data_IF_259314012145
#
_entry.id   IF_259314012145
#
_cell.length_a   1.000
_cell.length_b   1.000
_cell.length_c   1.000
_cell.angle_alpha   90.00
_cell.angle_beta   90.00
_cell.angle_gamma   90.00
#
_symmetry.space_group_name_H-M   'P 1'
#
loop_
_entity.id
_entity.type
_entity.pdbx_description
1 polymer ?
#
# COMPACT_ATOMS: atom_id res chain seq x y z
N UNK A 1 35.76 -51.83 -22.56
CA UNK A 1 37.15 -53.27 -22.65
C UNK A 1 36.44 -54.13 -21.66
N UNK A 2 37.10 -55.40 -21.32
CA UNK A 2 36.14 -56.67 -20.73
C UNK A 2 35.13 -57.36 -20.91
N UNK A 3 34.97 -57.52 -22.01
CA UNK A 3 33.11 -57.87 -22.20
C UNK A 3 32.59 -57.21 -22.16
N UNK A 4 32.28 -56.33 -21.76
CA UNK A 4 31.56 -54.58 -21.61
C UNK A 4 31.52 -53.98 -22.62
N UNK A 5 30.87 -53.32 -23.35
CA UNK A 5 30.53 -52.45 -23.93
C UNK A 5 30.94 -50.97 -23.02
N UNK A 6 31.39 -50.15 -23.75
CA UNK A 6 31.57 -48.77 -23.17
C UNK A 6 30.29 -47.89 -23.89
N UNK A 7 29.81 -47.62 -22.73
CA UNK A 7 29.08 -46.02 -23.61
C UNK A 7 30.03 -44.76 -23.02
N UNK A 8 30.18 -44.02 -24.41
CA UNK A 8 30.82 -42.75 -23.91
C UNK A 8 29.81 -41.57 -24.30
N UNK A 9 29.52 -40.31 -23.80
CA UNK A 9 28.55 -39.80 -23.82
C UNK A 9 29.35 -38.64 -23.27
N UNK A 10 28.80 -37.77 -23.10
CA UNK A 10 28.69 -36.54 -22.30
C UNK A 10 28.25 -36.54 -20.72
N UNK A 11 29.02 -36.28 -19.77
CA UNK A 11 29.00 -36.50 -18.31
C UNK A 11 27.61 -35.64 -17.86
N UNK A 12 26.60 -36.36 -17.29
CA UNK A 12 25.59 -35.17 -16.78
C UNK A 12 26.42 -34.20 -15.57
N UNK A 13 26.01 -33.03 -15.65
CA UNK A 13 26.21 -32.09 -15.11
C UNK A 13 26.22 -32.01 -13.55
N UNK A 14 26.64 -32.87 -12.94
CA UNK A 14 26.13 -33.46 -11.38
C UNK A 14 26.54 -32.44 -10.09
N UNK A 15 26.59 -31.28 -10.83
CA UNK A 15 26.44 -29.88 -9.68
C UNK A 15 25.34 -28.94 -10.15
N UNK A 16 24.33 -29.52 -11.17
CA UNK A 16 23.05 -28.48 -11.41
C UNK A 16 22.06 -28.75 -10.18
N UNK A 17 21.09 -27.61 -10.60
CA UNK A 17 20.03 -27.68 -9.82
C UNK A 17 19.20 -27.06 -10.40
N UNK A 18 17.64 -27.37 -10.31
CA UNK A 18 16.82 -26.66 -10.57
C UNK A 18 16.16 -25.42 -9.99
N UNK A 19 15.55 -24.34 -10.41
CA UNK A 19 15.28 -23.35 -9.46
C UNK A 19 13.66 -22.98 -10.13
N UNK A 20 12.96 -23.08 -8.92
CA UNK A 20 11.40 -22.75 -9.42
C UNK A 20 10.91 -21.78 -8.17
N UNK A 21 9.63 -21.29 -8.52
CA UNK A 21 8.41 -19.74 -8.39
C UNK A 21 9.69 -18.53 -8.26
N UNK A 22 10.52 -18.25 -9.54
CA UNK A 22 10.83 -17.19 -10.01
C UNK A 22 10.08 -16.22 -10.68
N UNK A 23 10.11 -15.23 -10.07
CA UNK A 23 9.57 -13.99 -10.27
C UNK A 23 9.74 -13.52 -11.90
N UNK A 24 8.77 -13.38 -12.72
CA UNK A 24 8.45 -12.72 -14.72
C UNK A 24 9.94 -12.29 -14.72
N UNK A 25 10.32 -11.03 -13.78
CA UNK A 25 11.02 -10.29 -13.86
C UNK A 25 12.85 -10.43 -13.80
N UNK A 26 12.95 -11.81 -13.29
CA UNK A 26 14.23 -12.43 -13.14
C UNK A 26 14.49 -12.72 -14.77
N UNK A 27 15.96 -11.90 -14.34
CA UNK A 27 16.73 -12.61 -15.82
C UNK A 27 18.21 -13.46 -15.66
N UNK A 28 18.44 -14.13 -16.91
CA UNK A 28 19.67 -14.55 -16.44
C UNK A 28 20.97 -14.57 -16.08
N UNK A 29 20.70 -12.99 -15.44
CA UNK A 29 22.21 -12.19 -14.94
C UNK A 29 22.14 -12.28 -14.13
N UNK A 30 21.47 -11.64 -13.97
CA UNK A 30 20.27 -11.88 -12.30
C UNK A 30 19.86 -13.13 -11.56
N UNK A 31 19.78 -14.21 -12.20
CA UNK A 31 19.89 -15.11 -11.42
C UNK A 31 21.25 -16.10 -11.39
N UNK A 32 22.35 -15.44 -11.96
CA UNK A 32 24.05 -15.86 -12.03
C UNK A 32 24.61 -14.98 -10.96
N UNK A 33 24.14 -13.82 -10.73
CA UNK A 33 24.96 -13.30 -9.72
C UNK A 33 24.40 -13.13 -8.37
N UNK A 34 23.25 -13.98 -8.54
CA UNK A 34 22.79 -14.11 -6.94
C UNK A 34 22.99 -15.29 -6.38
N UNK A 35 23.18 -16.33 -6.97
CA UNK A 35 23.78 -17.76 -7.16
C UNK A 35 24.88 -17.89 -7.17
N UNK A 36 25.85 -16.86 -7.52
CA UNK A 36 27.58 -16.79 -7.11
C UNK A 36 27.69 -16.60 -5.39
N UNK A 37 27.25 -16.18 -4.65
CA UNK A 37 27.17 -15.83 -3.33
C UNK A 37 27.23 -17.55 -2.83
N UNK A 38 27.10 -18.52 -3.40
CA UNK A 38 27.42 -19.85 -2.58
C UNK A 38 28.70 -20.67 -3.44
N UNK A 39 28.97 -19.98 -4.48
CA UNK A 39 30.27 -20.67 -5.33
C UNK A 39 30.02 -19.94 -6.85
N UNK A 40 31.30 -20.86 -7.44
CA UNK A 40 31.86 -19.94 -8.55
C UNK A 40 30.21 -20.99 -9.79
N UNK A 41 29.67 -20.08 -10.26
CA UNK A 41 28.64 -20.86 -11.89
C UNK A 41 29.05 -20.79 -12.89
N UNK A 42 28.74 -21.94 -13.88
CA UNK A 42 28.96 -22.27 -14.82
C UNK A 42 28.24 -21.86 -15.69
N UNK A 43 26.81 -21.76 -15.63
CA UNK A 43 25.59 -21.41 -16.45
C UNK A 43 24.32 -21.72 -15.34
N UNK A 44 24.04 -19.80 -16.10
CA UNK A 44 22.04 -19.65 -14.99
C UNK A 44 21.40 -19.58 -16.30
N UNK A 45 20.32 -19.85 -16.26
CA UNK A 45 19.61 -19.94 -17.65
C UNK A 45 17.96 -20.44 -16.98
N UNK A 46 17.04 -19.13 -17.29
CA UNK A 46 15.17 -18.73 -16.73
C UNK A 46 14.61 -19.59 -17.96
N UNK A 47 14.02 -20.51 -17.93
CA UNK A 47 12.90 -21.09 -18.86
C UNK A 47 12.22 -20.48 -19.15
N UNK A 48 12.03 -20.34 -20.33
CA UNK A 48 10.68 -19.14 -21.50
C UNK A 48 9.71 -20.46 -21.64
N UNK A 49 8.76 -19.93 -22.24
CA UNK A 49 8.00 -20.53 -22.95
C UNK A 49 7.82 -20.15 -24.50
N UNK A 50 7.25 -20.91 -25.37
CA UNK A 50 7.31 -20.43 -27.53
C UNK A 50 7.03 -19.27 -27.39
N UNK A 51 6.43 -18.39 -26.40
CA UNK A 51 6.12 -16.94 -26.80
C UNK A 51 7.40 -15.80 -25.74
N UNK A 52 8.78 -16.50 -25.19
CA UNK A 52 10.16 -15.88 -24.81
C UNK A 52 9.37 -15.47 -23.55
N UNK A 53 8.08 -15.70 -22.89
CA UNK A 53 7.74 -15.48 -21.50
C UNK A 53 8.40 -16.41 -20.62
N UNK A 54 8.78 -15.55 -19.16
CA UNK A 54 9.14 -16.69 -18.75
C UNK A 54 8.14 -17.69 -17.66
N UNK A 55 8.75 -18.85 -17.55
CA UNK A 55 8.36 -20.17 -17.35
C UNK A 55 8.05 -20.00 -15.53
N UNK A 56 8.49 -19.26 -14.69
CA UNK A 56 9.27 -19.50 -13.38
C UNK A 56 9.88 -20.61 -12.92
N UNK A 57 10.38 -21.06 -13.68
CA UNK A 57 11.21 -21.91 -13.48
C UNK A 57 13.06 -21.78 -14.19
N UNK A 58 13.69 -22.22 -13.61
CA UNK A 58 15.20 -21.66 -14.21
C UNK A 58 16.18 -22.89 -13.77
N UNK A 59 17.42 -22.83 -14.26
CA UNK A 59 18.42 -24.34 -14.10
C UNK A 59 20.01 -23.35 -13.34
N UNK A 60 20.44 -23.84 -12.53
CA UNK A 60 21.61 -23.23 -12.42
C UNK A 60 22.80 -24.10 -12.30
N UNK A 61 23.75 -23.95 -12.92
CA UNK A 61 25.08 -24.85 -13.00
C UNK A 61 26.10 -24.45 -12.35
N UNK A 62 26.35 -24.63 -11.03
CA UNK A 62 28.11 -24.71 -10.23
C UNK A 62 28.78 -25.56 -11.02
N UNK A 63 30.11 -25.17 -10.92
CA UNK A 63 31.46 -25.48 -11.30
C UNK A 63 31.86 -26.57 -10.34
N UNK A 64 31.36 -27.03 -9.31
CA UNK A 64 31.52 -27.69 -8.01
C UNK A 64 30.44 -28.30 -7.22
N UNK A 65 30.15 -29.42 -6.70
CA UNK A 65 29.35 -30.11 -5.92
C UNK A 65 28.89 -29.99 -4.64
N UNK A 66 30.46 -28.89 -4.24
CA UNK A 66 30.24 -28.09 -2.75
C UNK A 66 29.52 -27.16 -2.89
N UNK A 67 29.43 -26.58 -3.92
CA UNK A 67 28.94 -25.42 -4.11
C UNK A 67 27.14 -25.18 -4.10
N UNK A 68 27.23 -26.27 -4.89
CA UNK A 68 25.56 -26.61 -5.01
C UNK A 68 25.12 -26.98 -3.60
N UNK A 69 25.72 -28.28 -3.53
CA UNK A 69 24.87 -28.70 -2.24
C UNK A 69 24.90 -27.69 -1.17
N UNK A 70 25.69 -26.49 -0.88
CA UNK A 70 25.50 -25.13 -0.10
C UNK A 70 24.71 -24.36 -0.76
N UNK A 71 24.29 -24.33 -1.63
CA UNK A 71 22.99 -23.44 -1.99
C UNK A 71 21.80 -24.17 -1.86
N UNK A 72 21.85 -25.44 -1.77
CA UNK A 72 20.56 -25.66 -1.92
C UNK A 72 20.45 -26.35 -0.34
N UNK A 73 21.09 -26.39 0.58
CA UNK A 73 21.03 -26.51 1.67
C UNK A 73 20.53 -25.14 2.59
N UNK A 74 21.50 -23.87 2.36
CA UNK A 74 20.68 -22.20 2.69
C UNK A 74 19.26 -22.27 2.06
N UNK A 75 19.01 -22.71 0.80
CA UNK A 75 17.42 -21.95 -0.06
C UNK A 75 16.93 -23.11 0.78
N UNK A 76 16.94 -24.20 1.59
CA UNK A 76 16.07 -25.04 2.58
C UNK A 76 15.40 -24.81 3.71
N UNK A 77 17.24 -24.58 4.40
CA UNK A 77 16.71 -23.80 5.87
C UNK A 77 16.65 -22.30 5.60
N UNK A 78 16.56 -21.46 4.63
CA UNK A 78 16.13 -20.03 4.92
C UNK A 78 14.97 -19.94 3.94
N UNK A 79 14.79 -18.30 3.76
CA UNK A 79 14.35 -17.65 2.99
C UNK A 79 15.24 -17.26 2.34
N UNK A 80 15.22 -17.67 0.54
CA UNK A 80 16.24 -16.72 -0.31
C UNK A 80 14.93 -16.09 -1.27
N UNK A 81 15.64 -14.51 -1.28
CA UNK A 81 15.09 -13.63 -1.92
C UNK A 81 15.70 -12.93 -3.34
N UNK A 82 15.21 -13.20 -4.43
CA UNK A 82 15.73 -12.28 -5.61
C UNK A 82 15.06 -10.43 -6.17
N UNK A 83 14.02 -10.14 -5.56
CA UNK A 83 13.35 -9.04 -5.99
C UNK A 83 12.53 -8.73 -4.56
N UNK A 84 12.38 -6.81 -4.95
CA UNK A 84 11.40 -6.31 -3.82
C UNK A 84 10.36 -7.05 -3.23
N UNK A 85 9.61 -7.47 -4.32
CA UNK A 85 8.25 -8.72 -4.05
C UNK A 85 9.23 -9.76 -3.20
N UNK A 86 8.46 -10.34 -2.16
CA UNK A 86 8.82 -11.15 -1.15
C UNK A 86 9.10 -12.66 -1.74
N UNK A 87 8.71 -13.04 -2.87
CA UNK A 87 8.67 -13.70 -3.72
C UNK A 87 10.16 -15.48 -3.30
N UNK A 88 9.66 -16.25 -2.39
CA UNK A 88 11.10 -17.00 -2.02
C UNK A 88 11.39 -17.87 -3.19
N UNK A 89 12.62 -18.18 -3.72
CA UNK A 89 13.13 -19.12 -4.80
C UNK A 89 13.35 -20.38 -3.82
N UNK A 90 12.72 -21.10 -4.50
CA UNK A 90 12.52 -22.77 -4.23
C UNK A 90 13.71 -23.39 -5.47
N UNK A 91 14.61 -24.38 -4.20
CA UNK A 91 15.73 -24.61 -5.25
C UNK A 91 15.95 -26.37 -4.50
N UNK A 92 15.87 -27.30 -5.82
CA UNK A 92 15.74 -28.64 -5.89
C UNK A 92 16.65 -29.19 -6.62
N UNK A 93 17.32 -30.26 -7.01
CA UNK A 93 18.33 -31.23 -7.15
C UNK A 93 17.71 -30.89 -8.76
N UNK A 94 18.06 -31.04 -9.78
CA UNK A 94 18.42 -31.77 -11.20
C UNK A 94 17.91 -32.36 -11.67
N UNK A 95 17.05 -33.09 -11.79
CA UNK A 95 16.84 -34.63 -12.19
C UNK A 95 17.67 -34.79 -14.06
N UNK A 96 18.53 -35.73 -13.88
CA UNK A 96 19.32 -35.69 -15.36
C UNK A 96 18.86 -36.89 -15.97
N UNK A 97 17.97 -36.86 -16.54
CA UNK A 97 17.50 -37.86 -17.13
C UNK A 97 18.55 -37.70 -18.95
N UNK A 98 18.83 -39.05 -19.44
CA UNK A 98 19.43 -39.62 -20.73
C UNK A 98 18.64 -39.02 -21.65
N UNK A 99 18.30 -38.18 -22.53
CA UNK A 99 17.24 -38.13 -23.46
C UNK A 99 18.91 -38.32 -24.95
N UNK A 100 20.19 -38.38 -25.24
CA UNK A 100 21.10 -37.93 -26.39
C UNK A 100 21.27 -39.70 -26.45
N UNK A 101 21.67 -40.33 -25.34
CA UNK A 101 22.06 -42.17 -25.47
C UNK A 101 21.01 -42.86 -25.42
N UNK A 102 19.80 -42.63 -24.53
CA UNK A 102 18.34 -43.43 -24.95
C UNK A 102 18.78 -44.82 -24.50
N UNK A 103 17.35 -45.85 -24.83
CA UNK A 103 17.61 -47.29 -24.62
C UNK A 103 17.68 -48.17 -25.84
N UNK A 104 18.87 -48.21 -27.06
CA UNK A 104 19.33 -49.02 -27.58
C UNK A 104 18.91 -50.02 -27.56
N UNK A 105 18.74 -50.95 -28.92
CA UNK A 105 18.04 -52.19 -29.13
C UNK A 105 19.57 -53.53 -28.52
N UNK A 106 20.57 -52.62 -29.05
CA UNK A 106 21.98 -53.35 -28.69
C UNK A 106 22.25 -53.28 -27.34
N UNK A 107 21.68 -52.74 -26.36
CA UNK A 107 21.78 -52.56 -24.81
C UNK A 107 20.14 -53.09 -24.41
N UNK A 108 19.36 -53.72 -25.09
CA UNK A 108 18.38 -53.98 -24.23
C UNK A 108 18.84 -55.14 -23.57
N UNK A 109 18.03 -55.67 -22.84
CA UNK A 109 18.27 -56.82 -21.88
C UNK A 109 17.19 -58.15 -22.44
N UNK A 110 17.94 -59.13 -23.28
CA UNK A 110 17.30 -60.38 -24.11
C UNK A 110 16.45 -61.12 -23.19
N UNK A 111 15.83 -60.82 -21.87
CA UNK A 111 15.15 -62.16 -21.20
C UNK A 111 13.72 -62.27 -21.96
N UNK A 112 13.35 -63.63 -21.39
CA UNK A 112 12.31 -64.47 -22.07
C UNK A 112 11.42 -63.13 -22.11
N UNK A 113 11.03 -62.28 -20.93
CA UNK A 113 9.85 -61.18 -21.12
C UNK A 113 9.56 -60.48 -22.32
N UNK A 114 11.10 -59.94 -22.62
CA UNK A 114 11.40 -58.98 -23.97
C UNK A 114 11.47 -60.12 -25.27
N UNK A 115 11.32 -61.10 -24.91
CA UNK A 115 10.86 -61.64 -26.42
C UNK A 115 9.90 -62.24 -26.58
N UNK A 116 9.02 -62.40 -25.38
CA UNK A 116 6.83 -62.48 -25.70
C UNK A 116 6.88 -61.30 -26.02
N UNK A 117 6.74 -60.69 -25.55
CA UNK A 117 6.22 -59.35 -25.65
C UNK A 117 6.77 -58.08 -26.87
N UNK A 118 7.63 -59.06 -28.07
CA UNK A 118 7.85 -58.83 -29.01
C UNK A 118 7.19 -59.81 -30.22
N UNK A 119 6.90 -61.13 -29.61
CA UNK A 119 5.92 -61.86 -30.47
C UNK A 119 4.69 -60.97 -31.45
N UNK A 120 3.82 -60.02 -31.23
CA UNK A 120 3.46 -59.16 -31.51
C UNK A 120 3.74 -58.17 -31.99
N UNK A 121 3.86 -57.52 -33.19
CA UNK A 121 3.71 -56.28 -33.63
C UNK A 121 2.92 -54.65 -33.14
N UNK A 122 3.51 -53.38 -32.84
CA UNK A 122 2.75 -52.35 -32.91
C UNK A 122 1.46 -52.45 -33.81
N UNK A 123 0.87 -51.95 -32.95
CA UNK A 123 -0.81 -52.33 -33.59
C UNK A 123 -1.84 -51.38 -32.77
N UNK A 124 -3.10 -50.66 -33.71
CA UNK A 124 -4.56 -50.45 -33.00
C UNK A 124 -5.11 -51.62 -32.46
N UNK A 125 -5.61 -51.97 -31.19
CA UNK A 125 -6.49 -52.79 -31.15
C UNK A 125 -7.85 -52.60 -31.54
N UNK A 126 -8.74 -53.36 -31.77
CA UNK A 126 -9.90 -53.75 -32.48
C UNK A 126 -10.97 -53.42 -31.23
N UNK A 127 -12.08 -52.37 -31.72
CA UNK A 127 -13.37 -52.28 -30.83
C UNK A 127 -13.93 -53.81 -30.45
N UNK A 128 -14.56 -54.11 -29.14
CA UNK A 128 -14.89 -55.14 -28.61
C UNK A 128 -14.01 -56.32 -28.40
N UNK A 129 -12.41 -56.32 -29.08
CA UNK A 129 -11.39 -56.92 -28.05
C UNK A 129 -11.71 -57.09 -26.94
N UNK A 130 -10.84 -57.80 -26.36
CA UNK A 130 -10.16 -57.54 -24.51
C UNK A 130 -9.14 -56.50 -24.42
N UNK A 131 -7.90 -56.45 -25.75
CA UNK A 131 -6.74 -55.96 -25.39
C UNK A 131 -7.31 -54.24 -25.47
N UNK A 132 -8.37 -53.90 -26.46
CA UNK A 132 -9.12 -52.55 -26.50
C UNK A 132 -10.15 -52.02 -25.42
N UNK A 133 -11.08 -53.03 -24.42
CA UNK A 133 -11.49 -52.79 -23.34
C UNK A 133 -10.66 -52.16 -22.38
N UNK A 134 -9.82 -52.95 -22.05
CA UNK A 134 -8.96 -53.29 -21.01
C UNK A 134 -8.09 -51.54 -21.45
N UNK A 135 -7.16 -51.20 -22.49
CA UNK A 135 -6.38 -50.12 -22.86
C UNK A 135 -7.86 -48.88 -22.75
N UNK A 136 -9.00 -48.91 -22.91
CA UNK A 136 -9.64 -47.79 -22.68
C UNK A 136 -9.80 -47.64 -21.45
N UNK A 137 -10.38 -48.47 -20.31
CA UNK A 137 -10.20 -48.09 -19.26
C UNK A 137 -8.47 -48.06 -18.49
N UNK A 138 -7.44 -48.03 -18.83
CA UNK A 138 -6.24 -47.51 -18.93
C UNK A 138 -6.06 -46.58 -19.35
N UNK A 139 -6.29 -45.91 -20.32
CA UNK A 139 -7.08 -44.45 -20.59
C UNK A 139 -7.62 -43.32 -19.63
N UNK A 140 -8.63 -44.44 -18.92
CA UNK A 140 -9.78 -43.63 -18.12
C UNK A 140 -9.38 -43.53 -16.92
N UNK A 141 -8.54 -43.93 -16.41
CA UNK A 141 -7.27 -43.38 -15.14
C UNK A 141 -6.05 -42.81 -15.81
N UNK A 142 -5.93 -42.83 -16.77
CA UNK A 142 -4.60 -41.93 -17.01
C UNK A 142 -5.32 -40.13 -17.21
N UNK A 143 -6.39 -40.16 -18.03
CA UNK A 143 -7.35 -38.99 -17.78
C UNK A 143 -7.40 -38.28 -16.04
N UNK A 144 -7.92 -39.10 -15.68
CA UNK A 144 -8.37 -39.13 -14.23
C UNK A 144 -7.28 -38.93 -13.48
N UNK A 145 -6.14 -39.14 -13.28
CA UNK A 145 -4.65 -38.47 -12.93
C UNK A 145 -4.14 -37.74 -13.55
N UNK A 146 -4.54 -37.08 -14.58
CA UNK A 146 -4.27 -35.56 -15.28
C UNK A 146 -5.13 -34.80 -15.15
N UNK A 147 -6.17 -34.71 -15.05
CA UNK A 147 -7.37 -33.99 -14.39
C UNK A 147 -7.15 -33.88 -12.67
N UNK A 148 -6.73 -34.65 -11.82
CA UNK A 148 -6.80 -34.34 -10.39
C UNK A 148 -5.41 -33.28 -10.23
N UNK A 149 -4.36 -34.02 -11.26
CA UNK A 149 -3.00 -33.27 -11.16
C UNK A 149 -3.28 -31.38 -11.37
N UNK A 150 -4.17 -31.47 -12.70
CA UNK A 150 -4.40 -30.10 -13.12
C UNK A 150 -5.47 -29.30 -11.62
N UNK A 151 -6.14 -29.97 -11.47
CA UNK A 151 -7.09 -29.51 -10.49
C UNK A 151 -6.29 -28.96 -8.96
N UNK A 152 -5.24 -30.15 -8.79
CA UNK A 152 -4.44 -29.39 -7.18
C UNK A 152 -3.54 -28.24 -8.00
N UNK A 153 -2.83 -28.31 -9.39
CA UNK A 153 -2.15 -27.39 -9.29
C UNK A 153 -2.52 -26.09 -9.58
N UNK A 154 -4.11 -26.21 -10.16
CA UNK A 154 -4.75 -24.78 -9.88
C UNK A 154 -5.17 -24.19 -9.16
N UNK A 155 -5.82 -25.02 -7.92
CA UNK A 155 -6.09 -24.56 -6.46
C UNK A 155 -5.07 -24.15 -5.62
N UNK A 156 -3.59 -25.11 -6.04
CA UNK A 156 -2.15 -24.30 -5.49
C UNK A 156 -2.22 -23.26 -5.77
N UNK A 157 -2.22 -22.95 -7.05
CA UNK A 157 -1.99 -21.61 -7.57
C UNK A 157 -3.02 -20.40 -7.32
N UNK A 158 -4.25 -20.60 -7.36
CA UNK A 158 -5.16 -19.57 -7.08
C UNK A 158 -5.27 -19.17 -5.29
N UNK A 159 -4.65 -20.36 -4.59
CA UNK A 159 -4.14 -19.92 -2.77
C UNK A 159 -2.72 -19.29 -2.89
N UNK A 160 -2.06 -19.29 -3.97
CA UNK A 160 -0.64 -18.41 -3.80
C UNK A 160 -0.73 -17.07 -4.18
N UNK A 161 -2.20 -16.65 -5.22
CA UNK A 161 -2.33 -15.55 -5.37
C UNK A 161 -3.16 -14.87 -4.62
N UNK A 162 -4.00 -15.63 -4.45
CA UNK A 162 -4.40 -15.02 -2.94
C UNK A 162 -3.80 -14.50 -1.79
N UNK A 163 -2.50 -15.52 -1.67
CA UNK A 163 -1.76 -15.10 -0.31
C UNK A 163 -0.90 -13.75 -1.07
N UNK A 164 -0.37 -13.57 -2.22
CA UNK A 164 0.07 -12.14 -2.47
C UNK A 164 -0.84 -11.25 -2.96
N UNK A 165 -2.03 -11.50 -3.12
CA UNK A 165 -2.88 -10.07 -3.20
C UNK A 165 -3.40 -9.58 -1.22
N UNK A 166 -3.02 -10.81 -0.26
CA UNK A 166 -3.15 -10.39 1.21
C UNK A 166 -1.65 -9.67 1.44
N UNK A 167 -0.72 -9.93 1.09
CA UNK A 167 0.60 -9.55 1.10
C UNK A 167 0.60 -7.86 0.74
N UNK A 168 0.13 -7.84 -0.36
CA UNK A 168 0.04 -6.41 -0.86
C UNK A 168 -1.11 -5.29 -0.08
N UNK A 169 -1.97 -5.45 0.07
CA UNK A 169 -3.10 -4.89 0.82
C UNK A 169 -2.13 -5.28 2.50
N UNK A 170 -1.76 -5.79 3.19
CA UNK A 170 -0.97 -5.96 4.31
C UNK A 170 -0.05 -4.53 3.88
N UNK A 171 1.08 -4.69 3.02
CA UNK A 171 2.00 -3.70 2.86
C UNK A 171 1.74 -2.34 2.56
N UNK A 172 1.07 -2.19 2.27
CA UNK A 172 0.61 -0.96 2.19
C UNK A 172 -0.95 -0.45 3.06
N UNK A 173 -1.09 -1.40 4.26
CA UNK A 173 -1.33 -0.91 5.37
C UNK A 173 -0.40 -0.39 6.24
N UNK A 174 0.72 -1.13 5.89
CA UNK A 174 2.35 -1.31 7.18
C UNK A 174 2.73 0.43 6.65
N UNK A 175 2.85 0.83 4.62
CA UNK A 175 3.37 1.79 4.71
C UNK A 175 1.90 3.23 5.26
N UNK A 176 0.78 3.49 4.66
CA UNK A 176 -0.10 4.02 5.24
C UNK A 176 0.04 4.10 6.95
N UNK A 177 0.09 2.95 7.61
CA UNK A 177 0.58 3.34 9.15
C UNK A 177 1.65 3.93 9.56
N UNK A 178 2.87 3.74 9.08
CA UNK A 178 4.00 4.32 9.08
C UNK A 178 3.93 6.19 9.08
N UNK A 179 3.42 6.29 7.66
CA UNK A 179 2.86 7.57 7.17
C UNK A 179 2.09 8.26 8.41
N UNK A 180 1.17 7.76 9.06
CA UNK A 180 0.27 8.22 9.79
C UNK A 180 0.92 8.34 11.15
N UNK A 181 2.06 7.38 11.54
CA UNK A 181 2.57 8.04 12.98
C UNK A 181 3.57 8.93 12.32
N UNK A 182 3.76 9.35 11.13
CA UNK A 182 4.72 10.21 11.42
C UNK A 182 4.14 11.56 11.13
N UNK A 183 2.78 11.67 10.73
CA UNK A 183 2.04 12.89 10.54
C UNK A 183 1.52 13.14 12.14
N UNK A 184 1.59 11.92 12.88
CA UNK A 184 0.67 12.36 14.15
C UNK A 184 2.00 13.05 15.00
N UNK A 185 3.26 12.65 15.05
CA UNK A 185 3.98 12.83 15.94
C UNK A 185 4.64 14.57 15.05
N UNK A 186 4.56 15.08 13.79
CA UNK A 186 4.43 15.98 13.47
C UNK A 186 3.49 16.95 14.28
N UNK A 187 2.11 16.87 14.02
CA UNK A 187 0.99 17.64 15.03
C UNK A 187 1.31 17.40 16.45
N UNK A 188 1.75 16.85 16.76
CA UNK A 188 2.30 17.00 18.15
C UNK A 188 3.39 17.52 18.78
N UNK A 189 4.44 17.92 17.58
CA UNK A 189 5.67 18.94 17.74
C UNK A 189 5.12 20.02 17.48
N UNK A 190 4.29 20.39 17.01
CA UNK A 190 3.54 21.63 16.18
C UNK A 190 2.98 22.03 17.40
N UNK A 191 1.80 21.40 18.06
CA UNK A 191 0.65 21.40 18.91
C UNK A 191 1.62 22.06 20.01
N UNK A 192 2.80 20.91 20.56
CA UNK A 192 3.91 21.44 21.51
C UNK A 192 4.27 22.92 21.56
N UNK A 193 4.88 23.45 20.22
CA UNK A 193 5.20 24.73 19.73
C UNK A 193 3.81 25.71 20.09
N UNK A 194 3.00 25.65 19.85
CA UNK A 194 1.50 26.32 19.97
C UNK A 194 1.74 26.38 21.02
N UNK A 195 1.46 25.43 22.12
CA UNK A 195 1.66 25.78 23.51
C UNK A 195 2.29 26.49 24.02
N UNK A 196 3.86 26.16 23.61
CA UNK A 196 4.79 26.88 24.12
C UNK A 196 4.68 28.54 23.70
N UNK A 197 4.38 28.86 22.96
CA UNK A 197 4.07 29.89 22.32
C UNK A 197 3.09 31.19 23.10
N UNK A 198 1.64 30.32 23.19
CA UNK A 198 0.45 30.27 24.03
C UNK A 198 1.19 31.09 25.16
N UNK A 199 1.61 30.22 26.22
CA UNK A 199 2.83 30.35 27.41
C UNK A 199 3.63 31.86 27.09
N UNK A 200 4.24 31.73 26.08
CA UNK A 200 4.88 32.79 26.37
C UNK A 200 4.02 34.54 26.31
N UNK A 201 3.10 34.51 25.53
CA UNK A 201 2.33 34.99 25.20
C UNK A 201 1.79 35.70 26.35
N UNK A 202 0.99 34.70 26.99
CA UNK A 202 0.17 34.56 28.24
C UNK A 202 1.12 35.55 29.62
N UNK A 203 2.28 34.82 29.57
CA UNK A 203 3.46 35.25 30.88
C UNK A 203 3.54 37.36 30.01
N UNK A 204 3.63 37.02 28.59
CA UNK A 204 3.88 38.75 28.05
C UNK A 204 2.55 39.69 28.86
N UNK A 205 1.79 39.07 28.50
CA UNK A 205 0.30 39.76 29.45
C UNK A 205 0.59 40.41 30.83
N UNK A 206 0.35 39.10 31.02
CA UNK A 206 0.94 39.08 32.76
C UNK A 206 1.85 40.27 32.97
N UNK A 207 2.90 40.18 32.58
CA UNK A 207 3.98 40.98 32.79
C UNK A 207 3.61 42.82 32.36
N UNK A 208 2.62 42.79 31.21
CA UNK A 208 2.11 44.13 30.85
C UNK A 208 1.54 44.71 31.98
N UNK A 209 0.22 43.95 32.29
CA UNK A 209 -0.38 43.83 33.30
C UNK A 209 -0.19 44.60 34.48
N UNK A 210 1.14 43.66 35.09
CA UNK A 210 1.98 43.97 36.26
C UNK A 210 2.96 45.69 36.09
N UNK A 211 2.88 45.89 35.23
CA UNK A 211 3.45 46.39 34.69
C UNK A 211 2.69 48.27 34.68
N UNK A 212 1.44 47.80 34.43
CA UNK A 212 0.04 48.85 34.32
C UNK A 212 0.05 49.30 36.09
N UNK A 213 -0.09 47.90 36.38
CA UNK A 213 -0.57 48.03 37.92
C UNK A 213 0.38 49.29 38.62
N UNK A 214 1.74 48.77 38.74
CA UNK A 214 3.29 49.15 39.08
C UNK A 214 3.19 50.81 38.76
N UNK A 215 2.46 51.07 37.64
CA UNK A 215 2.70 52.44 37.18
C UNK A 215 1.30 53.09 37.56
N UNK A 216 0.46 52.76 37.91
CA UNK A 216 -0.80 52.73 38.53
C UNK A 216 -1.13 53.44 39.99
N UNK A 217 -0.23 52.17 40.40
CA UNK A 217 0.09 52.21 42.06
C UNK A 217 1.07 53.69 42.17
N UNK A 218 2.42 54.13 41.42
CA UNK A 218 2.85 54.79 41.53
C UNK A 218 2.70 56.47 41.29
N UNK A 219 1.45 56.49 40.26
CA UNK A 219 1.00 57.35 39.86
C UNK A 219 -0.02 57.91 40.96
N UNK A 220 -0.69 56.95 41.51
CA UNK A 220 -1.79 57.36 43.26
C UNK A 220 -0.61 57.32 44.73
N UNK A 221 0.24 56.67 44.38
CA UNK A 221 1.24 56.88 45.48
C UNK A 221 1.75 58.72 45.64
N UNK A 222 1.98 59.39 43.88
CA UNK A 222 2.20 59.94 44.18
C UNK A 222 0.76 61.36 44.09
N UNK A 223 0.07 61.02 43.98
CA UNK A 223 -1.09 61.49 44.03
C UNK A 223 -1.80 61.61 45.64
N UNK A 224 -1.61 60.86 46.46
CA UNK A 224 -1.05 60.49 48.07
C UNK A 224 -0.19 61.69 48.28
N UNK A 225 0.78 61.33 48.13
CA UNK A 225 2.22 62.83 48.65
C UNK A 225 1.70 63.92 48.34
N UNK A 226 1.14 63.97 47.18
CA UNK A 226 0.62 65.55 46.99
C UNK A 226 -0.03 66.05 47.47
N UNK A 227 -1.11 65.87 47.75
CA UNK A 227 -2.29 65.63 49.00
C UNK A 227 -1.74 66.02 50.48
N UNK A 228 -0.89 65.43 50.70
CA UNK A 228 -0.15 65.04 52.07
C UNK A 228 0.80 66.54 51.96
N UNK A 229 1.32 66.92 50.91
CA UNK A 229 2.16 68.06 51.29
C UNK A 229 1.18 69.22 50.83
N UNK A 230 -0.04 69.07 50.17
CA UNK A 230 -1.18 70.21 50.36
C UNK A 230 -2.07 70.31 51.37
N UNK A 231 -1.98 69.40 52.23
CA UNK A 231 -2.73 69.07 53.56
C UNK A 231 -1.89 69.79 54.38
N UNK A 232 -0.40 69.69 54.52
CA UNK A 232 1.42 70.21 55.31
C UNK A 232 0.99 71.19 55.07
N UNK A 233 1.20 72.01 53.82
CA UNK A 233 0.91 73.33 53.64
C UNK A 233 -0.43 74.52 53.96
N UNK A 234 -1.41 73.40 53.78
CA UNK A 234 -2.63 73.95 54.61
C UNK A 234 -2.29 74.12 56.41
N UNK A 235 -1.95 73.19 56.58
CA UNK A 235 -1.77 73.19 57.88
C UNK A 235 -0.72 74.35 58.42
N UNK A 236 0.86 74.71 57.61
CA UNK A 236 1.64 75.34 58.27
C UNK A 236 0.91 76.78 57.50
N UNK A 237 -0.35 76.95 56.50
CA UNK A 237 -0.88 78.34 56.38
C UNK A 237 -1.99 78.68 57.43
N UNK A 238 -2.48 77.83 58.28
CA UNK A 238 -3.39 77.65 59.16
C UNK A 238 -2.56 78.06 60.57
N UNK A 239 -1.49 77.60 61.25
CA UNK A 239 -0.18 77.90 61.75
C UNK A 239 -0.09 78.92 61.62
N UNK A 240 0.43 79.67 60.40
CA UNK A 240 0.37 81.03 60.24
C UNK A 240 -0.28 81.92 60.21
N UNK A 241 -1.33 81.37 59.85
CA UNK A 241 -2.87 82.36 60.50
C UNK A 241 -3.09 82.39 61.56
N UNK A 242 -2.59 81.46 62.75
CA UNK A 242 -2.79 81.71 64.42
C UNK A 242 -1.93 82.77 64.79
N UNK A 243 -0.78 82.76 63.84
CA UNK A 243 0.45 83.96 64.56
C UNK A 243 0.16 85.31 63.72
N UNK A 244 -0.62 84.92 62.65
CA UNK A 244 -1.27 86.78 62.09
C UNK A 244 -2.53 87.31 62.67
N UNK A 245 -3.29 86.68 63.72
CA UNK A 245 -4.30 87.12 64.31
C UNK A 245 -4.56 88.31 64.74
N UNK A 246 -4.20 89.22 64.34
CA UNK A 246 -4.10 90.95 64.75
C UNK A 246 -4.00 91.56 63.74
N UNK A 247 -4.90 91.64 62.59
CA UNK A 247 -4.70 92.84 61.84
C UNK A 247 -6.41 93.68 61.31
N UNK A 248 -7.06 94.33 60.92
CA UNK A 248 -8.10 94.92 60.28
C UNK A 248 -8.48 94.82 58.97
N UNK A 249 -9.42 94.22 58.35
CA UNK A 249 -9.60 94.35 57.06
C UNK A 249 -9.98 95.24 56.28
N UNK A 250 -9.28 95.76 55.58
CA UNK A 250 -9.04 97.08 54.71
C UNK A 250 -8.38 96.56 52.98
N UNK A 251 -9.28 96.85 52.52
CA UNK A 251 -8.88 97.30 50.52
C UNK A 251 -7.70 95.94 50.28
N UNK A 252 -8.29 95.25 49.93
CA UNK A 252 -8.35 95.08 48.09
C UNK A 252 -9.19 94.75 47.13
N UNK A 253 -9.35 95.51 45.84
CA UNK A 253 -10.11 96.19 45.02
C UNK A 253 -9.58 95.52 43.60
N UNK A 254 -10.68 95.24 42.72
CA UNK A 254 -9.99 94.84 41.33
C UNK A 254 -9.42 93.92 40.64
N UNK A 255 -9.77 92.83 39.43
CA UNK A 255 -10.26 93.57 38.55
C UNK A 255 -11.18 92.92 37.60
N UNK A 256 -12.31 93.18 36.64
CA UNK A 256 -13.22 92.45 35.58
C UNK A 256 -12.16 91.45 34.88
N UNK A 257 -12.30 90.62 33.78
CA UNK A 257 -13.58 90.50 33.23
C UNK A 257 -13.99 90.38 31.56
N UNK A 258 -15.05 89.14 31.76
CA UNK A 258 -15.17 88.93 29.73
C UNK A 258 -14.17 87.04 29.36
N UNK A 259 -14.50 86.42 28.51
CA UNK A 259 -15.88 86.33 27.70
C UNK A 259 -15.23 86.18 26.47
N UNK A 260 -15.92 85.06 25.41
CA UNK A 260 -15.87 85.07 24.32
C UNK A 260 -15.39 83.29 24.06
N UNK A 261 -16.12 82.64 22.83
CA UNK A 261 -15.83 81.01 22.62
C UNK A 261 -15.85 81.51 20.95
N UNK A 262 -15.57 80.12 20.05
CA UNK A 262 -15.29 80.45 18.85
C UNK A 262 -13.45 79.84 18.53
N UNK A 263 -13.32 78.56 18.07
CA UNK A 263 -13.30 77.63 17.05
C UNK A 263 -12.52 77.87 15.85
N UNK A 264 -12.26 77.11 15.23
CA UNK A 264 -11.84 77.52 14.07
C UNK A 264 -10.84 77.94 12.88
N UNK A 265 -9.33 77.54 12.73
CA UNK A 265 -8.50 78.48 11.37
C UNK A 265 -7.27 77.70 11.33
N UNK A 266 -6.99 76.91 10.62
CA UNK A 266 -5.77 76.54 9.79
C UNK A 266 -4.99 77.54 8.98
N UNK A 267 -3.83 77.22 8.29
CA UNK A 267 -3.13 76.26 7.73
C UNK A 267 -1.58 76.28 7.26
N UNK A 268 -1.01 75.67 7.26
CA UNK A 268 0.74 75.57 6.15
C UNK A 268 2.05 75.76 7.40
N UNK A 269 2.76 74.88 7.39
CA UNK A 269 3.65 73.93 6.38
C UNK A 269 4.74 72.97 6.76
N UNK A 270 5.47 72.20 6.25
CA UNK A 270 5.50 71.78 5.22
C UNK A 270 6.31 70.00 4.86
N UNK A 271 5.93 69.38 3.62
CA UNK A 271 7.24 68.76 3.31
C UNK A 271 7.01 66.85 3.60
N UNK A 272 7.03 65.93 3.79
CA UNK A 272 6.91 66.11 1.97
C UNK A 272 6.94 64.36 1.42
N UNK A 273 7.04 63.97 0.17
CA UNK A 273 7.46 62.92 -0.84
C UNK A 273 6.38 61.51 -0.53
N UNK A 274 5.42 61.14 -1.09
CA UNK A 274 5.27 60.76 -3.11
C UNK A 274 5.94 59.73 -3.72
N UNK A 275 5.09 58.82 -3.69
CA UNK A 275 5.48 57.57 -4.96
C UNK A 275 5.27 58.23 -6.45
N UNK A 276 5.79 57.95 -7.50
CA UNK A 276 5.40 58.31 -8.21
C UNK A 276 4.60 56.96 -9.58
N UNK A 277 3.74 57.45 -10.38
CA UNK A 277 3.32 56.28 -11.11
C UNK A 277 3.56 56.80 -12.70
N UNK A 278 2.95 55.45 -13.60
CA UNK A 278 2.92 56.23 -15.03
C UNK A 278 3.83 56.35 -16.40
N UNK A 279 4.12 55.57 -17.05
CA UNK A 279 4.58 55.65 -18.35
C UNK A 279 4.86 54.67 -19.39
N UNK A 280 4.40 54.19 -20.59
CA UNK A 280 4.39 53.90 -22.05
C UNK A 280 4.67 52.09 -22.11
N UNK A 281 3.36 52.03 -23.16
CA UNK A 281 3.82 50.82 -23.80
C UNK A 281 4.02 49.55 -23.25
N UNK A 282 3.44 48.21 -24.39
CA UNK A 282 2.80 48.21 -25.50
C UNK A 282 3.07 47.12 -26.32
N UNK A 283 2.20 45.97 -26.43
CA UNK A 283 2.30 44.84 -27.26
C UNK A 283 1.43 43.44 -27.27
N UNK A 284 0.37 43.71 -27.85
CA UNK A 284 -0.50 42.32 -28.18
C UNK A 284 -0.02 40.95 -27.78
N UNK A 285 -0.93 39.89 -27.46
CA UNK A 285 -2.45 40.38 -27.51
C UNK A 285 -2.97 39.02 -26.93
N UNK A 286 -4.64 38.83 -27.03
CA UNK A 286 -5.72 37.35 -26.95
C UNK A 286 -5.14 36.32 -26.74
N UNK A 287 -5.99 35.91 -25.44
CA UNK A 287 -7.32 35.36 -24.87
C UNK A 287 -7.38 34.77 -24.43
N UNK A 288 -8.41 34.07 -23.21
CA UNK A 288 -9.47 34.81 -22.84
C UNK A 288 -9.90 34.99 -21.79
N UNK A 289 -11.35 35.22 -20.99
CA UNK A 289 -12.20 35.10 -20.05
C UNK A 289 -13.65 34.86 -19.77
N UNK A 290 -14.71 35.01 -18.72
CA UNK A 290 -14.32 34.56 -17.60
C UNK A 290 -15.28 33.71 -16.83
N UNK A 291 -15.62 33.51 -15.32
CA UNK A 291 -16.77 32.85 -15.07
C UNK A 291 -16.68 32.55 -13.58
N UNK A 292 -16.79 33.48 -12.73
CA UNK A 292 -16.99 33.29 -11.12
C UNK A 292 -18.13 34.89 -10.54
N UNK A 293 -18.75 34.84 -9.33
CA UNK A 293 -19.00 34.24 -8.62
C UNK A 293 -21.17 34.17 -8.12
N UNK A 294 -20.95 34.33 -7.22
CA UNK A 294 -20.64 34.00 -5.63
C UNK A 294 -21.98 33.07 -5.13
N UNK A 295 -22.40 32.41 -3.61
CA UNK A 295 -23.21 31.73 -3.02
C UNK A 295 -24.01 32.44 -2.72
N UNK A 296 -25.22 31.79 -2.08
CA UNK A 296 -26.69 31.85 -1.00
C UNK A 296 -27.14 30.68 -0.70
N UNK A 297 -27.77 30.68 0.70
CA UNK A 297 -28.33 29.35 1.17
C UNK A 297 -30.14 29.43 1.03
N UNK A 298 -30.72 28.34 1.12
CA UNK A 298 -32.05 27.37 1.49
C UNK A 298 -31.95 26.35 1.63
N UNK A 299 -32.86 26.02 2.69
CA UNK A 299 -33.21 26.44 4.06
C UNK A 299 -34.96 25.76 3.35
N UNK A 300 -35.57 24.49 3.83
CA UNK A 300 -36.64 23.73 3.72
C UNK A 300 -37.01 22.83 4.73
N UNK A 301 -37.66 22.93 5.62
CA UNK A 301 -38.15 22.14 6.61
C UNK A 301 -39.35 21.18 6.33
N UNK A 302 -39.48 19.77 7.57
CA UNK A 302 -40.80 19.51 7.85
C UNK A 302 -40.95 17.97 7.45
N UNK A 303 -41.69 17.16 8.62
CA UNK A 303 -41.76 15.63 7.98
C UNK A 303 -41.88 14.45 8.88
N UNK A 304 -42.00 15.01 10.06
CA UNK A 304 -41.74 13.87 11.25
C UNK A 304 -42.98 12.88 10.69
N UNK A 305 -42.47 11.52 11.82
CA UNK A 305 -42.98 10.86 12.31
C UNK A 305 -42.33 9.24 12.84
N UNK A 306 -42.70 9.22 14.06
CA UNK A 306 -42.51 8.27 15.00
C UNK A 306 -42.52 6.70 14.61
N UNK A 307 -42.22 5.54 14.79
CA UNK A 307 -42.15 4.64 15.78
C UNK A 307 -41.06 3.69 16.45
N UNK A 308 -41.22 3.87 17.54
CA UNK A 308 -40.45 2.35 18.16
C UNK A 308 -41.21 1.54 19.03
N UNK A 309 -40.30 0.54 19.24
CA UNK A 309 -40.78 -1.01 19.25
C UNK A 309 -40.75 -1.95 18.23
N UNK A 310 -39.86 -3.21 18.69
CA UNK A 310 -40.17 -4.01 19.70
C UNK A 310 -38.88 -4.71 19.92
N UNK A 311 -38.33 -5.10 20.96
CA UNK A 311 -36.95 -6.17 21.58
C UNK A 311 -38.18 -7.68 21.58
N UNK A 312 -37.57 -8.45 21.15
CA UNK A 312 -38.24 -9.90 21.33
C UNK A 312 -37.06 -11.23 21.92
N UNK A 313 -37.12 -11.60 23.15
CA UNK A 313 -36.20 -12.80 23.86
C UNK A 313 -36.48 -14.36 23.83
N UNK A 314 -35.49 -14.42 23.63
CA UNK A 314 -35.14 -15.97 23.82
C UNK A 314 -36.03 -16.79 22.52
N UNK A 315 -35.49 -18.02 22.15
CA UNK A 315 -35.15 -19.37 22.29
C UNK A 315 -34.47 -20.66 22.17
N UNK A 316 -33.65 -21.28 22.74
CA UNK A 316 -33.14 -22.63 22.15
C UNK A 316 -33.86 -23.20 21.48
N UNK A 317 -32.87 -24.54 21.22
CA UNK A 317 -33.24 -25.96 20.53
C UNK A 317 -32.41 -26.14 19.20
N UNK A 318 -31.85 -27.83 19.32
CA UNK A 318 -31.20 -27.45 17.72
C UNK A 318 -32.22 -28.58 17.17
N UNK A 319 -31.70 -28.42 15.87
CA UNK A 319 -31.58 -29.46 14.98
C UNK A 319 -30.34 -30.54 14.36
N UNK A 320 -30.03 -31.11 14.59
CA UNK A 320 -31.18 -32.18 14.34
C UNK A 320 -30.66 -33.31 12.85
N UNK A 321 -29.48 -34.19 12.94
CA UNK A 321 -29.08 -34.58 11.76
C UNK A 321 -29.80 -36.17 11.67
N UNK A 322 -30.15 -36.24 10.48
CA UNK A 322 -30.73 -37.39 10.07
C UNK A 322 -30.42 -37.70 8.72
N UNK A 323 -29.90 -38.81 7.86
CA UNK A 323 -29.92 -39.48 7.23
C UNK A 323 -31.56 -40.58 7.52
N UNK A 324 -31.65 -41.73 6.28
CA UNK A 324 -31.22 -42.95 6.02
C UNK A 324 -32.02 -42.79 4.32
N UNK A 325 -30.99 -43.89 3.53
CA UNK A 325 -31.69 -44.43 2.72
C UNK A 325 -32.56 -44.08 1.25
N UNK A 326 -31.88 -45.20 -0.01
CA UNK A 326 -31.07 -46.57 -0.02
C UNK A 326 -32.53 -47.08 -1.25
N UNK A 327 -31.57 -47.82 -2.33
CA UNK A 327 -32.22 -48.41 -3.50
C UNK A 327 -33.34 -47.34 -4.19
N UNK A 328 -33.42 -47.89 -5.67
CA UNK A 328 -33.14 -49.20 -6.39
C UNK A 328 -33.72 -49.33 -8.11
N UNK A 329 -33.23 -50.01 -8.68
CA UNK A 329 -33.06 -49.53 -9.98
C UNK A 329 -34.23 -49.83 -11.25
N UNK A 330 -34.14 -49.33 -12.59
CA UNK A 330 -34.90 -49.62 -13.54
C UNK A 330 -34.55 -49.62 -14.45
N UNK A 331 -34.43 -50.67 -15.65
CA UNK A 331 -34.13 -50.90 -17.17
C UNK A 331 -34.70 -50.35 -17.92
N UNK A 332 -34.76 -50.28 -19.16
CA UNK A 332 -34.63 -49.15 -20.59
C UNK A 332 -36.20 -49.85 -21.62
N UNK A 333 -36.74 -48.68 -21.62
CA UNK A 333 -37.38 -48.92 -23.45
C UNK A 333 -36.75 -48.04 -24.18
N UNK A 334 -37.07 -48.35 -25.69
CA UNK A 334 -36.23 -47.98 -26.50
C UNK A 334 -37.48 -47.61 -28.13
N UNK A 335 -36.09 -47.68 -28.86
CA UNK A 335 -36.93 -47.37 -30.44
C UNK A 335 -37.19 -46.01 -30.38
N UNK A 336 -37.50 -44.95 -30.95
CA UNK A 336 -36.65 -45.15 -32.70
C UNK A 336 -37.28 -44.87 -34.29
N UNK A 337 -36.54 -43.55 -34.66
CA UNK A 337 -36.49 -43.25 -35.90
C UNK A 337 -36.44 -41.61 -36.15
N UNK A 338 -35.32 -41.60 -37.17
CA UNK A 338 -35.26 -40.05 -37.47
C UNK A 338 -34.17 -39.76 -38.33
N UNK A 339 -34.32 -40.38 -39.90
CA UNK A 339 -33.13 -40.78 -40.58
C UNK A 339 -33.17 -39.74 -41.62
N UNK A 340 -32.10 -38.06 -41.50
CA UNK A 340 -32.04 -37.75 -43.08
C UNK A 340 -30.80 -37.57 -43.20
N UNK A 341 -30.52 -37.82 -44.57
CA UNK A 341 -29.10 -37.73 -45.81
C UNK A 341 -28.98 -36.59 -45.80
N UNK A 342 -27.10 -36.13 -46.03
CA UNK A 342 -26.92 -35.29 -46.66
C UNK A 342 -25.73 -35.20 -47.62
N UNK A 343 -26.56 -34.35 -48.50
CA UNK A 343 -25.48 -34.88 -50.00
C UNK A 343 -25.33 -33.87 -50.58
N UNK A 344 -24.37 -32.84 -50.74
CA UNK A 344 -23.16 -32.17 -50.80
C UNK A 344 -24.08 -30.64 -51.50
N UNK A 345 -23.03 -30.16 -52.51
CA UNK A 345 -21.92 -29.90 -52.80
C UNK A 345 -20.80 -28.84 -52.18
N UNK A 346 -19.98 -29.28 -52.17
CA UNK A 346 -18.56 -28.26 -52.40
C UNK A 346 -18.52 -27.19 -53.52
N UNK A 347 -18.67 -25.82 -53.35
CA UNK A 347 -17.72 -25.02 -53.43
C UNK A 347 -16.61 -24.09 -53.02
N UNK A 348 -15.37 -23.80 -53.61
CA UNK A 348 -14.14 -23.20 -52.58
C UNK A 348 -14.35 -21.33 -53.49
N UNK A 349 -14.07 -20.96 -52.15
CA UNK A 349 -13.16 -19.52 -52.31
C UNK A 349 -12.18 -19.62 -53.19
N UNK A 350 -12.64 -18.40 -54.42
CA UNK A 350 -11.24 -18.17 -54.72
C UNK A 350 -11.12 -16.37 -53.64
N UNK A 351 -9.99 -15.78 -53.79
CA UNK A 351 -8.69 -15.43 -54.54
C UNK A 351 -7.56 -15.79 -53.15
#
# INVERSE_FOLDING_TARGET
MRGRQLRVRFATHAAALSVRNLSPYVSNELLEEAFSQFGPIERAVVIVDDRGRSTGKGIVEFASKPAARKAFERCSEGVFLLTTTPRPVIVEPLEQLDDEDGLPEKLAQKNPMYQKERETPPRFAQHGTFEYEYSQRWKSLDEMEKQQREQVEKNMKDAKDKLESEMEDAYHEHQANLLRQDLMRRQEELRRMEELHNQEMQKRKEMQLRQEEERRRREEEMMIRQREMEEQMRRQREESYSRMGYMDPRERDMRMGGGGAMNMGDPYGSGGQKFPPLGGGGGIGYEANPGVPPATMSGSMMGSDMRTERFGQGGAGPVGGQGPRGMGPGTPAGYGRGREEYEGPNKKPRF
#
